data_IF_655330039129
#
_entry.id   IF_655330039129
#
_cell.length_a   1.000
_cell.length_b   1.000
_cell.length_c   1.000
_cell.angle_alpha   90.00
_cell.angle_beta   90.00
_cell.angle_gamma   90.00
#
_symmetry.space_group_name_H-M   'P 1'
#
loop_
_entity.id
_entity.type
_entity.pdbx_description
1 polymer ?
#
# COMPACT_ATOMS: atom_id res chain seq x y z
N UNK A 1 16.58 -55.51 -65.45
CA UNK A 1 15.66 -55.12 -64.88
C UNK A 1 16.36 -53.42 -64.26
N UNK A 2 15.38 -52.71 -64.69
CA UNK A 2 15.58 -51.33 -64.31
C UNK A 2 14.78 -51.20 -63.15
N UNK A 3 15.33 -50.22 -62.01
CA UNK A 3 14.67 -49.45 -60.95
C UNK A 3 15.18 -48.20 -60.45
N UNK A 4 15.42 -47.45 -61.44
CA UNK A 4 15.58 -45.83 -60.39
C UNK A 4 14.73 -45.86 -59.29
N UNK A 5 14.86 -44.84 -58.70
CA UNK A 5 14.81 -44.33 -57.58
C UNK A 5 14.81 -42.73 -57.58
N UNK A 6 13.98 -42.09 -56.83
CA UNK A 6 13.92 -40.54 -56.81
C UNK A 6 14.95 -40.00 -56.01
N UNK A 7 15.66 -38.34 -56.49
CA UNK A 7 16.11 -37.82 -55.47
C UNK A 7 15.31 -37.22 -55.49
N UNK A 8 14.54 -36.60 -53.90
CA UNK A 8 13.91 -35.39 -53.79
C UNK A 8 14.87 -34.01 -53.67
N UNK A 9 14.43 -33.02 -54.36
CA UNK A 9 15.37 -32.02 -54.30
C UNK A 9 14.26 -31.10 -53.53
N UNK A 10 14.76 -30.54 -52.05
CA UNK A 10 14.73 -29.22 -51.13
C UNK A 10 14.93 -27.81 -51.76
N UNK A 11 13.76 -27.60 -52.13
CA UNK A 11 14.26 -25.66 -52.55
C UNK A 11 14.24 -25.18 -51.18
N UNK A 12 15.39 -24.50 -50.56
CA UNK A 12 15.01 -23.75 -49.43
C UNK A 12 15.08 -22.50 -49.79
N UNK A 13 13.95 -21.98 -49.45
CA UNK A 13 13.28 -20.37 -49.69
C UNK A 13 13.43 -19.45 -48.46
N UNK A 14 14.97 -19.15 -48.61
CA UNK A 14 15.64 -18.31 -47.97
C UNK A 14 14.80 -16.99 -47.67
N UNK A 15 13.56 -16.61 -46.81
CA UNK A 15 12.99 -15.47 -46.09
C UNK A 15 13.97 -14.87 -45.58
N UNK A 16 14.68 -13.75 -46.39
CA UNK A 16 15.92 -13.06 -45.84
C UNK A 16 14.75 -11.19 -45.03
N UNK A 17 14.02 -12.04 -43.62
CA UNK A 17 13.50 -10.84 -42.76
C UNK A 17 14.35 -9.66 -43.07
N UNK A 18 14.13 -8.65 -43.40
CA UNK A 18 15.49 -7.34 -43.07
C UNK A 18 14.56 -6.91 -41.62
N UNK A 19 15.33 -7.39 -40.40
CA UNK A 19 15.60 -6.52 -39.05
C UNK A 19 15.59 -5.18 -39.59
N UNK A 20 14.75 -4.54 -39.67
CA UNK A 20 14.71 -2.73 -39.35
C UNK A 20 14.68 -2.94 -37.64
N UNK A 21 15.58 -2.57 -37.13
CA UNK A 21 15.91 -1.67 -36.00
C UNK A 21 14.69 -0.90 -35.85
N UNK A 22 13.45 -0.92 -35.42
CA UNK A 22 12.57 0.17 -34.89
C UNK A 22 13.21 0.22 -33.77
N UNK A 23 13.53 1.15 -33.55
CA UNK A 23 14.01 2.27 -32.53
C UNK A 23 12.84 2.65 -32.05
N UNK A 24 12.27 1.96 -31.25
CA UNK A 24 11.04 2.18 -30.38
C UNK A 24 11.57 2.79 -29.17
N UNK A 25 11.31 4.42 -29.56
CA UNK A 25 11.59 4.82 -27.97
C UNK A 25 10.56 4.73 -27.32
N UNK A 26 10.83 4.08 -26.25
CA UNK A 26 10.41 3.07 -25.62
C UNK A 26 9.93 4.82 -24.34
N UNK A 27 8.46 4.38 -24.53
CA UNK A 27 7.53 5.95 -24.48
C UNK A 27 7.98 5.38 -22.71
N UNK A 28 8.81 6.04 -21.88
CA UNK A 28 8.63 6.05 -20.79
C UNK A 28 7.49 5.85 -19.90
N UNK A 29 7.15 4.88 -19.18
CA UNK A 29 6.32 4.71 -18.40
C UNK A 29 5.67 5.16 -17.18
N UNK A 30 5.06 6.68 -16.74
CA UNK A 30 4.43 7.12 -15.58
C UNK A 30 5.06 6.83 -14.45
N UNK A 31 4.87 5.53 -13.97
CA UNK A 31 5.57 4.62 -13.11
C UNK A 31 6.88 4.67 -13.09
N UNK A 32 7.47 4.52 -14.19
CA UNK A 32 9.00 4.37 -14.40
C UNK A 32 10.11 5.95 -14.20
N UNK A 33 9.18 7.05 -14.79
CA UNK A 33 9.68 8.15 -14.15
C UNK A 33 9.47 9.00 -12.57
N UNK A 34 8.72 8.15 -11.90
CA UNK A 34 8.34 8.23 -10.56
C UNK A 34 9.36 7.80 -9.89
N UNK A 35 9.45 6.46 -10.42
CA UNK A 35 10.36 5.69 -9.39
C UNK A 35 11.71 6.88 -9.50
N UNK A 36 12.03 6.59 -10.75
CA UNK A 36 13.48 7.26 -10.98
C UNK A 36 13.94 7.87 -10.50
N UNK A 37 12.65 9.68 -10.91
CA UNK A 37 13.42 10.77 -10.58
C UNK A 37 12.33 11.46 -9.52
N UNK A 38 11.28 11.53 -9.33
CA UNK A 38 10.22 11.95 -7.75
C UNK A 38 10.38 11.35 -6.65
N UNK A 39 11.14 9.85 -6.29
CA UNK A 39 11.32 9.39 -5.07
C UNK A 39 12.12 9.90 -4.27
N UNK A 40 13.07 10.59 -5.31
CA UNK A 40 14.04 11.72 -4.67
C UNK A 40 13.72 12.52 -3.87
N UNK A 41 13.07 13.37 -4.39
CA UNK A 41 12.54 14.93 -4.67
C UNK A 41 11.40 14.80 -2.93
N UNK A 42 10.17 13.69 -3.15
CA UNK A 42 9.23 13.02 -1.99
C UNK A 42 9.09 12.29 -2.11
N UNK A 43 9.90 10.92 -1.39
CA UNK A 43 10.02 9.60 -0.92
C UNK A 43 8.43 9.69 -0.39
N UNK A 44 7.78 9.88 0.36
CA UNK A 44 6.81 9.41 0.80
C UNK A 44 5.68 9.40 -0.43
N UNK A 45 5.51 10.76 -0.65
CA UNK A 45 4.79 10.76 -1.83
C UNK A 45 4.82 10.06 -3.41
N UNK A 46 6.05 9.82 -3.28
CA UNK A 46 6.73 9.02 -4.73
C UNK A 46 5.85 7.52 -4.57
N UNK A 47 6.32 6.89 -3.54
CA UNK A 47 5.78 5.65 -2.72
C UNK A 47 4.02 5.70 -2.57
N UNK A 48 3.30 6.41 -2.70
CA UNK A 48 1.91 7.24 -2.43
C UNK A 48 0.96 6.69 -3.84
N UNK A 49 1.46 7.28 -4.71
CA UNK A 49 1.51 7.10 -6.06
C UNK A 49 1.85 5.76 -6.65
N UNK A 50 3.07 5.87 -6.69
CA UNK A 50 3.16 4.26 -7.26
C UNK A 50 2.72 3.24 -6.64
N UNK A 51 2.45 2.87 -5.76
CA UNK A 51 1.18 2.20 -4.52
C UNK A 51 -0.26 2.24 -5.40
N UNK A 52 -0.77 3.24 -6.25
CA UNK A 52 -1.63 3.31 -6.60
C UNK A 52 -1.81 3.43 -8.28
N UNK A 53 -0.79 2.85 -8.90
CA UNK A 53 -0.33 2.83 -10.56
C UNK A 53 -0.68 1.24 -10.35
N UNK A 54 -0.45 0.90 -12.21
CA UNK A 54 -0.38 -0.29 -12.43
C UNK A 54 1.04 -0.56 -12.86
N UNK A 55 1.74 -1.38 -12.20
CA UNK A 55 2.96 -1.72 -12.19
C UNK A 55 3.63 -3.01 -13.21
N UNK A 56 4.34 -2.61 -14.01
CA UNK A 56 5.00 -3.44 -14.95
C UNK A 56 5.81 -4.68 -13.70
N UNK A 57 6.07 -6.05 -14.19
CA UNK A 57 6.68 -7.28 -13.62
C UNK A 57 8.08 -6.64 -13.29
N UNK A 58 8.65 -6.07 -14.49
CA UNK A 58 10.03 -5.24 -14.45
C UNK A 58 10.18 -4.99 -13.48
N UNK A 59 9.53 -3.71 -13.35
CA UNK A 59 9.63 -2.69 -12.52
C UNK A 59 9.66 -2.83 -11.19
N UNK A 60 8.58 -4.08 -10.82
CA UNK A 60 8.40 -4.22 -9.46
C UNK A 60 9.34 -5.51 -9.05
N UNK A 61 10.46 -6.29 -9.90
CA UNK A 61 11.58 -6.76 -9.46
C UNK A 61 12.32 -5.74 -9.34
N UNK A 62 12.65 -4.85 -9.82
CA UNK A 62 13.74 -3.57 -9.50
C UNK A 62 13.55 -3.37 -8.44
N UNK A 63 12.30 -2.47 -7.78
CA UNK A 63 11.71 -2.24 -6.83
C UNK A 63 11.87 -3.73 -5.16
N UNK A 64 11.85 -4.45 -5.62
CA UNK A 64 12.31 -5.41 -4.70
C UNK A 64 14.06 -5.68 -4.56
N UNK A 65 14.97 -5.87 -5.60
CA UNK A 65 15.75 -5.37 -5.66
C UNK A 65 16.48 -4.45 -5.26
N UNK A 66 16.24 -2.90 -5.51
CA UNK A 66 16.60 -1.83 -4.51
C UNK A 66 16.13 -2.46 -3.26
N UNK A 67 14.53 -2.17 -2.43
CA UNK A 67 14.35 -3.02 -1.06
C UNK A 67 15.89 -4.10 -0.37
N UNK A 68 16.06 -4.77 -1.46
CA UNK A 68 16.99 -6.23 -0.73
C UNK A 68 18.39 -4.88 -0.56
N UNK A 69 18.50 -4.21 -0.86
CA UNK A 69 20.00 -2.96 -1.27
C UNK A 69 20.08 -1.86 -0.09
N UNK A 70 18.53 -1.84 0.10
CA UNK A 70 18.79 -0.21 0.99
C UNK A 70 18.90 -1.00 2.53
N UNK A 71 19.41 0.35 3.14
CA UNK A 71 19.72 0.47 4.66
C UNK A 71 19.15 1.41 5.23
N UNK A 72 18.76 2.13 4.46
CA UNK A 72 18.06 3.13 5.23
C UNK A 72 16.73 2.55 5.82
N UNK A 73 16.36 2.93 7.14
CA UNK A 73 15.16 1.81 7.50
C UNK A 73 14.11 2.89 7.25
N UNK A 74 13.89 3.87 7.53
CA UNK A 74 12.37 4.84 6.54
C UNK A 74 12.61 4.40 5.20
N UNK A 75 13.37 3.95 4.58
CA UNK A 75 12.91 4.07 2.61
C UNK A 75 12.65 2.28 2.47
N UNK A 76 13.36 1.40 3.66
CA UNK A 76 12.93 0.10 3.75
C UNK A 76 11.02 0.07 4.15
N UNK A 77 10.91 1.21 4.98
CA UNK A 77 9.38 0.74 5.54
C UNK A 77 8.72 0.99 4.25
N UNK A 78 9.08 2.40 3.48
CA UNK A 78 8.16 2.86 2.10
C UNK A 78 8.26 1.83 1.15
N UNK A 79 8.89 1.14 1.09
CA UNK A 79 8.98 -0.25 -0.03
C UNK A 79 8.10 -1.14 0.66
N UNK A 80 8.18 -1.69 1.77
CA UNK A 80 7.67 -2.60 2.29
C UNK A 80 5.77 -2.39 2.14
N UNK A 81 5.80 -0.76 2.44
CA UNK A 81 4.51 -0.25 2.55
C UNK A 81 3.68 -0.65 0.74
N UNK A 82 4.57 -0.43 -0.62
CA UNK A 82 4.10 -0.39 -1.47
C UNK A 82 4.33 -1.94 -2.10
N UNK A 83 5.33 -2.60 -2.05
CA UNK A 83 5.43 -4.33 -1.83
C UNK A 83 4.20 -4.63 -1.24
N UNK A 84 3.90 -4.57 -0.41
CA UNK A 84 2.50 -5.46 0.51
C UNK A 84 1.23 -4.95 -0.48
N UNK A 85 1.24 -3.23 -0.40
CA UNK A 85 -0.34 -2.73 -1.65
C UNK A 85 -0.30 -3.76 -2.71
N UNK A 86 0.79 -3.78 -3.43
CA UNK A 86 0.82 -4.17 -4.75
C UNK A 86 0.82 -5.99 -4.85
N UNK A 87 1.85 -6.69 -4.00
CA UNK A 87 1.87 -7.72 -4.53
C UNK A 87 0.93 -8.82 -3.23
N UNK A 88 0.83 -8.19 -2.22
CA UNK A 88 0.00 -9.10 -1.04
C UNK A 88 0.40 -10.29 -0.85
N UNK A 89 2.02 -10.51 -1.31
CA UNK A 89 2.89 -11.25 -0.09
C UNK A 89 3.07 -10.52 1.17
N UNK A 90 2.72 -12.12 1.81
CA UNK A 90 2.35 -11.87 3.47
C UNK A 90 4.14 -11.84 4.48
N UNK A 91 4.88 -12.14 3.32
CA UNK A 91 6.69 -11.35 3.96
C UNK A 91 6.56 -9.66 4.07
N UNK A 92 5.89 -9.12 2.98
CA UNK A 92 5.66 -7.86 3.07
C UNK A 92 4.93 -7.16 3.57
N UNK A 93 3.75 -8.06 3.73
CA UNK A 93 2.70 -7.27 5.06
C UNK A 93 3.28 -7.20 6.57
N UNK A 94 4.09 -8.73 6.69
CA UNK A 94 4.36 -8.40 7.92
C UNK A 94 5.64 -7.92 8.40
N UNK A 95 6.31 -7.40 7.39
CA UNK A 95 7.42 -6.92 7.58
C UNK A 95 6.58 -5.06 7.68
N UNK A 96 5.71 -4.78 6.76
CA UNK A 96 5.49 -3.39 6.90
C UNK A 96 4.69 -3.04 8.20
N UNK A 97 4.24 -4.24 8.57
CA UNK A 97 2.91 -3.95 9.96
C UNK A 97 4.02 -3.96 11.20
N UNK A 98 5.41 -4.61 11.18
CA UNK A 98 6.59 -4.71 11.93
C UNK A 98 7.21 -3.34 11.85
N UNK A 99 7.60 -2.92 10.91
CA UNK A 99 7.85 -1.67 10.89
C UNK A 99 6.95 -0.21 11.50
N UNK A 100 5.74 -0.56 11.04
CA UNK A 100 4.88 0.68 11.48
C UNK A 100 4.91 0.79 12.93
N UNK A 101 5.21 -0.17 13.61
CA UNK A 101 5.95 0.20 15.03
C UNK A 101 6.68 1.01 15.58
N UNK A 102 7.85 0.74 14.54
CA UNK A 102 9.33 1.80 15.03
C UNK A 102 9.41 2.99 14.01
N UNK A 103 8.60 2.76 12.91
CA UNK A 103 8.36 4.22 12.46
C UNK A 103 6.78 4.96 12.43
N UNK A 104 6.54 5.25 13.61
CA UNK A 104 5.01 5.36 13.92
C UNK A 104 5.09 6.96 13.92
N UNK A 105 6.41 7.50 13.77
CA UNK A 105 6.28 9.34 13.15
C UNK A 105 6.27 9.37 12.37
N UNK A 106 6.23 8.56 11.25
CA UNK A 106 6.13 8.57 9.19
C UNK A 106 4.30 8.67 9.10
N UNK A 107 3.63 7.93 10.68
CA UNK A 107 2.14 7.30 10.31
C UNK A 107 1.69 8.89 10.98
N UNK A 108 2.40 9.24 11.96
CA UNK A 108 2.09 10.64 12.83
C UNK A 108 2.26 11.90 12.17
N UNK A 109 3.47 12.43 11.02
CA UNK A 109 3.51 13.66 10.78
C UNK A 109 3.08 13.67 9.20
N UNK A 110 2.59 12.54 8.71
CA UNK A 110 2.44 12.54 6.85
C UNK A 110 3.34 13.66 6.24
N UNK A 111 4.42 13.52 6.03
CA UNK A 111 5.30 14.02 5.47
C UNK A 111 5.21 14.21 3.47
N UNK A 112 4.16 13.71 3.10
CA UNK A 112 3.71 13.41 1.53
C UNK A 112 3.07 14.71 1.38
N UNK A 113 3.26 14.80 0.24
CA UNK A 113 2.44 16.28 -0.71
C UNK A 113 1.12 15.49 -0.82
N UNK A 114 0.81 14.86 -0.38
CA UNK A 114 -0.58 13.88 -1.28
C UNK A 114 -1.68 14.11 -0.29
N UNK A 115 -2.49 14.94 -0.62
CA UNK A 115 -3.52 15.58 -0.13
C UNK A 115 -4.84 14.25 -0.11
N UNK A 116 -5.34 14.15 1.12
CA UNK A 116 -6.42 12.95 1.48
C UNK A 116 -6.73 13.29 3.23
N UNK A 117 -7.80 12.84 3.61
CA UNK A 117 -8.74 12.85 5.07
C UNK A 117 -7.44 11.86 5.26
N UNK A 118 -6.96 10.87 5.11
CA UNK A 118 -6.73 9.67 5.49
C UNK A 118 -4.94 9.87 5.38
N UNK A 119 -4.02 9.32 6.08
CA UNK A 119 -3.05 9.11 5.68
C UNK A 119 -2.50 7.82 5.10
N UNK A 120 -2.40 7.56 4.05
CA UNK A 120 -2.08 6.52 3.50
C UNK A 120 -1.98 5.38 3.42
N UNK A 121 -0.67 5.52 4.75
CA UNK A 121 0.33 3.95 5.50
C UNK A 121 -0.54 3.59 6.48
N UNK A 122 -1.52 4.52 6.86
CA UNK A 122 -2.62 3.69 8.16
C UNK A 122 -4.08 3.64 7.57
N UNK A 123 -4.11 4.29 6.55
CA UNK A 123 -5.29 3.68 5.94
C UNK A 123 -4.96 1.67 5.48
N UNK A 124 -3.73 1.47 4.61
CA UNK A 124 -3.62 0.06 4.56
C UNK A 124 -3.50 -0.56 5.86
N UNK A 125 -2.87 -0.42 6.56
CA UNK A 125 -2.51 -0.67 8.04
C UNK A 125 -3.68 -1.37 8.94
N UNK A 126 -5.20 -0.50 8.44
CA UNK A 126 -6.30 -0.84 9.05
C UNK A 126 -7.02 -1.34 8.34
N UNK A 127 -6.81 -1.46 7.42
CA UNK A 127 -7.44 -3.03 6.35
C UNK A 127 -6.78 -4.32 6.79
N UNK A 128 -5.05 -4.53 7.17
CA UNK A 128 -4.46 -5.45 7.90
C UNK A 128 -5.02 -5.81 9.18
N UNK A 129 -5.27 -4.76 10.05
CA UNK A 129 -6.08 -4.52 11.27
C UNK A 129 -7.24 -5.51 11.34
N UNK A 130 -8.05 -5.86 10.19
CA UNK A 130 -9.26 -6.11 10.41
C UNK A 130 -8.88 -8.14 10.99
N UNK A 131 -7.64 -7.99 10.42
CA UNK A 131 -7.29 -10.02 11.01
C UNK A 131 -6.13 -10.26 11.60
N UNK A 132 -5.08 -8.94 11.96
CA UNK A 132 -3.57 -8.74 12.34
C UNK A 132 -3.72 -7.98 13.71
N UNK A 133 -3.10 -8.82 14.72
CA UNK A 133 -3.37 -7.84 16.21
C UNK A 133 -2.01 -7.27 16.59
N UNK A 134 -1.03 -7.55 16.01
CA UNK A 134 -0.07 -6.45 15.96
C UNK A 134 -0.27 -5.17 14.91
N UNK A 135 -0.49 -5.24 13.92
CA UNK A 135 -1.40 -4.26 13.13
C UNK A 135 -2.52 -3.15 13.65
N UNK A 136 -3.28 -3.69 14.88
CA UNK A 136 -4.50 -3.23 15.23
C UNK A 136 -3.95 -2.86 16.83
N UNK A 137 -2.56 -3.35 17.14
CA UNK A 137 -2.03 -2.64 18.12
C UNK A 137 -0.91 -1.49 17.62
N UNK A 138 -0.87 -1.33 16.62
CA UNK A 138 -0.30 -0.20 16.25
C UNK A 138 -0.92 1.06 15.81
N UNK A 139 -2.50 0.54 15.55
CA UNK A 139 -3.70 2.04 15.26
C UNK A 139 -3.57 2.44 16.63
N UNK A 140 -4.41 1.04 17.82
CA UNK A 140 -4.37 2.01 19.46
C UNK A 140 -2.73 2.96 19.77
N UNK A 141 -1.43 2.56 19.28
CA UNK A 141 -0.62 3.45 19.65
C UNK A 141 -0.83 4.90 18.98
N UNK A 142 -1.47 4.21 17.77
CA UNK A 142 -1.44 5.73 16.62
C UNK A 142 -2.27 6.78 17.68
N UNK A 143 -3.55 6.06 17.94
CA UNK A 143 -4.90 6.28 18.32
C UNK A 143 -4.62 7.44 19.97
N UNK A 144 -3.60 7.02 19.96
CA UNK A 144 -2.50 7.89 21.36
C UNK A 144 -1.91 8.89 20.88
N UNK A 145 -1.28 9.57 19.87
CA UNK A 145 -0.55 10.27 19.10
C UNK A 145 -1.43 11.40 18.30
N UNK A 146 -2.02 10.97 17.46
CA UNK A 146 -3.14 12.07 17.04
C UNK A 146 -3.96 12.34 17.08
N UNK A 147 -4.42 13.30 16.72
CA UNK A 147 -5.61 14.26 17.21
C UNK A 147 -6.36 14.85 15.96
N UNK A 148 -7.56 16.08 16.27
CA UNK A 148 -8.20 16.21 15.34
C UNK A 148 -9.02 15.23 14.00
N UNK A 149 -8.72 15.54 12.96
CA UNK A 149 -9.61 15.04 12.26
C UNK A 149 -8.70 13.89 11.85
N UNK A 150 -7.32 13.87 11.84
CA UNK A 150 -6.43 12.78 11.75
C UNK A 150 -7.13 11.66 12.86
N UNK A 151 -7.61 11.95 13.93
CA UNK A 151 -8.19 10.83 15.25
C UNK A 151 -9.34 10.58 14.56
N UNK A 152 -10.19 11.16 14.03
CA UNK A 152 -11.32 10.84 13.58
C UNK A 152 -11.16 9.68 12.95
N UNK A 153 -10.72 10.05 11.89
CA UNK A 153 -10.64 8.77 10.75
C UNK A 153 -9.98 7.52 11.22
N UNK A 154 -9.28 7.91 12.10
CA UNK A 154 -8.78 6.62 12.73
C UNK A 154 -9.50 6.05 13.65
N UNK A 155 -10.51 6.88 14.53
CA UNK A 155 -11.89 6.17 15.10
C UNK A 155 -12.62 5.27 14.35
N UNK A 156 -13.06 5.73 13.04
CA UNK A 156 -13.83 5.38 12.26
C UNK A 156 -13.26 3.84 11.80
N UNK A 157 -12.10 3.54 11.65
CA UNK A 157 -11.23 2.52 11.06
C UNK A 157 -11.50 1.56 12.44
N UNK A 158 -11.35 1.83 13.60
CA UNK A 158 -11.26 1.09 14.89
C UNK A 158 -12.14 0.73 15.24
N UNK A 159 -13.21 1.44 14.57
CA UNK A 159 -14.93 1.51 15.26
C UNK A 159 -15.48 0.12 13.68
N UNK A 160 -14.94 0.14 12.45
CA UNK A 160 -14.96 -0.80 11.29
C UNK A 160 -14.96 -2.21 11.89
N UNK A 161 -12.99 -2.60 12.76
CA UNK A 161 -12.49 -3.32 13.45
C UNK A 161 -13.29 -3.75 14.40
N UNK A 162 -13.72 -2.96 14.92
CA UNK A 162 -14.45 -3.57 16.39
C UNK A 162 -15.73 -4.65 15.95
N UNK A 163 -16.75 -4.03 15.06
CA UNK A 163 -17.57 -4.15 14.52
C UNK A 163 -17.04 -5.58 13.88
N UNK A 164 -16.54 -5.92 12.96
CA UNK A 164 -16.00 -6.82 12.13
C UNK A 164 -15.36 -8.21 12.52
N UNK A 165 -14.47 -7.48 13.82
CA UNK A 165 -14.09 -8.58 14.41
C UNK A 165 -13.70 -8.33 16.24
N UNK A 166 -15.21 -8.01 16.73
CA UNK A 166 -14.83 -7.96 17.92
C UNK A 166 -14.05 -8.29 19.14
N UNK A 167 -13.77 -9.79 18.63
CA UNK A 167 -12.80 -10.77 19.91
C UNK A 167 -11.26 -10.65 19.61
N UNK A 168 -10.70 -9.73 18.31
CA UNK A 168 -9.52 -9.87 18.41
C UNK A 168 -9.37 -8.14 18.49
N UNK A 169 -10.64 -7.30 18.36
CA UNK A 169 -10.20 -6.46 19.14
C UNK A 169 -10.48 -6.28 20.26
N UNK A 170 -11.43 -6.55 21.49
CA UNK A 170 -11.41 -6.84 22.40
C UNK A 170 -9.99 -7.73 23.22
N UNK A 171 -9.55 -9.00 22.61
CA UNK A 171 -8.41 -9.37 22.85
C UNK A 171 -7.24 -8.19 23.13
N UNK A 172 -6.87 -7.83 22.01
CA UNK A 172 -5.94 -6.38 21.63
C UNK A 172 -6.09 -5.81 22.71
N UNK A 173 -7.30 -4.77 22.76
CA UNK A 173 -7.55 -3.74 23.67
C UNK A 173 -6.85 -3.85 25.13
N UNK A 174 -7.74 -5.39 25.46
CA UNK A 174 -7.36 -6.10 26.66
C UNK A 174 -5.71 -5.81 27.47
N UNK A 175 -4.96 -6.44 26.28
CA UNK A 175 -3.78 -6.76 26.38
C UNK A 175 -2.96 -5.16 26.48
N UNK A 176 -3.40 -3.99 26.40
CA UNK A 176 -2.86 -2.67 25.58
C UNK A 176 -3.44 -1.88 27.14
N UNK A 177 -3.98 -2.46 27.92
CA UNK A 177 -4.93 -1.02 29.17
C UNK A 177 -5.63 -0.36 28.40
N UNK A 178 -6.26 0.00 27.31
CA UNK A 178 -6.57 0.65 27.01
C UNK A 178 -8.00 1.08 27.59
N UNK A 179 -8.12 2.10 28.31
CA UNK A 179 -9.68 2.64 29.35
C UNK A 179 -10.86 2.17 28.25
N UNK A 180 -11.82 1.73 28.88
CA UNK A 180 -12.90 1.58 27.99
C UNK A 180 -13.95 2.55 27.86
N UNK A 181 -13.58 3.88 28.54
CA UNK A 181 -13.69 5.08 28.32
C UNK A 181 -13.59 5.88 27.90
N UNK A 182 -12.27 5.96 27.20
CA UNK A 182 -11.66 6.23 26.45
C UNK A 182 -12.40 5.87 24.88
N UNK A 183 -12.91 4.69 24.50
CA UNK A 183 -13.56 4.25 23.27
C UNK A 183 -14.70 4.74 23.50
N UNK A 184 -15.61 5.28 24.62
CA UNK A 184 -16.80 5.69 25.30
C UNK A 184 -16.87 7.08 24.61
N UNK A 185 -15.85 7.84 24.92
CA UNK A 185 -15.73 9.40 24.56
C UNK A 185 -16.20 9.70 22.98
N UNK A 186 -15.35 8.89 22.39
CA UNK A 186 -15.18 9.31 20.68
C UNK A 186 -16.22 8.34 20.31
N UNK A 187 -17.00 7.23 20.05
CA UNK A 187 -17.84 7.03 19.96
C UNK A 187 -19.21 7.66 20.05
N UNK A 188 -19.40 8.47 21.41
CA UNK A 188 -20.21 9.72 21.79
C UNK A 188 -20.11 10.65 20.80
N UNK A 189 -18.65 10.96 20.43
CA UNK A 189 -18.77 12.06 19.08
C UNK A 189 -18.78 11.79 17.84
N UNK A 190 -18.60 10.88 17.33
CA UNK A 190 -19.23 10.07 16.15
C UNK A 190 -20.60 9.83 15.98
N UNK A 191 -21.30 9.37 16.99
CA UNK A 191 -22.77 9.46 16.50
C UNK A 191 -22.96 11.32 17.25
N UNK A 192 -22.32 11.59 17.76
CA UNK A 192 -23.40 13.18 17.69
C UNK A 192 -22.69 14.03 16.24
N UNK A 193 -21.83 13.72 15.26
CA UNK A 193 -21.40 14.30 14.26
C UNK A 193 -22.85 14.11 12.81
N UNK A 194 -22.99 12.61 13.26
CA UNK A 194 -23.69 11.73 12.17
C UNK A 194 -25.00 12.53 12.60
N UNK A 195 -25.67 13.07 13.55
CA UNK A 195 -27.06 13.59 14.18
C UNK A 195 -27.24 14.91 13.57
N UNK A 196 -25.81 15.49 13.44
CA UNK A 196 -25.56 17.13 13.03
C UNK A 196 -25.81 17.18 12.17
N UNK A 197 -25.43 16.54 11.11
CA UNK A 197 -25.65 16.30 9.25
C UNK A 197 -27.03 15.87 8.84
N UNK A 198 -27.23 14.62 9.15
CA UNK A 198 -28.89 14.68 9.39
C UNK A 198 -29.89 15.46 9.75
N UNK A 199 -29.59 16.25 10.75
CA UNK A 199 -30.45 17.67 11.22
C UNK A 199 -30.54 18.49 9.89
N UNK A 200 -29.06 18.78 9.37
CA UNK A 200 -29.23 19.76 8.64
C UNK A 200 -30.16 19.76 7.03
N UNK A 201 -30.05 18.67 6.55
CA UNK A 201 -30.76 17.68 5.08
C UNK A 201 -32.49 18.05 5.65
N UNK A 202 -32.73 17.78 6.60
CA UNK A 202 -34.46 18.76 6.77
C UNK A 202 -34.74 19.76 7.56
N UNK A 203 -33.93 20.82 7.18
CA UNK A 203 -34.29 22.00 6.94
C UNK A 203 -33.72 22.78 5.67
N UNK A 204 -34.08 22.56 4.98
CA UNK A 204 -34.47 22.78 3.69
C UNK A 204 -35.66 22.67 3.23
#
# INVERSE_FOLDING_TARGET
MNKSCCSVLYIAFGFLTFLLPTGGYAQQNIADNIYHHYIEQNRPTGFIILSNLELSEALLKEIEMDYQQTTDKTSQYYYEYLLAKRTQESRYINRFIQHSNTNISELVQNNSLWVSVTNPFYALLSVYAMTDAEALKVLFKLSQLLDGSALSGLYENLSEIQMTNPDLFNRVRKTHQLPLDYWRYFKDLTESTKNADTNQIYKK
#
